data_IF_481705638724
#
_entry.id   IF_481705638724
#
_cell.length_a   1.000
_cell.length_b   1.000
_cell.length_c   1.000
_cell.angle_alpha   90.00
_cell.angle_beta   90.00
_cell.angle_gamma   90.00
#
_symmetry.space_group_name_H-M   'P 1'
#
loop_
_entity.id
_entity.type
_entity.pdbx_description
1 polymer ?
#
# COMPACT_ATOMS: atom_id res chain seq x y z
N UNK A 1 15.17 46.41 -9.39
CA UNK A 1 14.43 47.10 -10.22
C UNK A 1 13.38 45.99 -10.92
N UNK A 2 12.05 45.92 -10.78
CA UNK A 2 11.15 44.93 -10.90
C UNK A 2 10.61 45.67 -11.95
N UNK A 3 9.55 45.29 -12.99
CA UNK A 3 8.94 46.27 -13.75
C UNK A 3 7.32 45.12 -13.40
N UNK A 4 6.33 46.26 -13.62
CA UNK A 4 5.07 45.49 -13.19
C UNK A 4 4.26 44.93 -13.91
N UNK A 5 2.49 44.70 -13.02
CA UNK A 5 1.93 43.91 -14.14
C UNK A 5 0.55 45.38 -14.54
N UNK A 6 0.12 44.47 -15.62
CA UNK A 6 -1.67 45.16 -15.20
C UNK A 6 -2.54 43.87 -15.57
N UNK A 7 -3.63 43.99 -15.21
CA UNK A 7 -4.93 43.20 -14.94
C UNK A 7 -6.06 43.67 -16.00
N UNK A 8 -6.80 42.55 -15.75
CA UNK A 8 -8.40 42.64 -15.67
C UNK A 8 -9.10 41.98 -17.32
N UNK A 9 -9.69 41.25 -16.79
CA UNK A 9 -10.89 40.55 -18.32
C UNK A 9 -12.00 39.83 -17.75
N UNK A 10 -13.02 40.23 -17.29
CA UNK A 10 -14.10 39.69 -16.67
C UNK A 10 -14.85 39.26 -17.85
N UNK A 11 -15.88 38.05 -17.77
CA UNK A 11 -17.38 38.02 -18.08
C UNK A 11 -17.72 36.53 -17.22
N UNK A 12 -18.69 36.45 -16.84
CA UNK A 12 -20.29 36.56 -16.73
C UNK A 12 -20.69 35.47 -17.57
N UNK A 13 -21.78 34.84 -16.62
CA UNK A 13 -23.01 34.06 -17.26
C UNK A 13 -23.13 32.54 -16.24
N UNK A 14 -23.93 31.96 -15.21
CA UNK A 14 -24.55 30.82 -15.31
C UNK A 14 -25.96 30.70 -16.15
N UNK A 15 -26.14 29.26 -16.61
CA UNK A 15 -27.78 29.04 -17.33
C UNK A 15 -28.40 27.50 -16.66
N UNK A 16 -29.34 27.83 -16.32
CA UNK A 16 -29.85 26.19 -15.31
C UNK A 16 -31.17 26.13 -16.22
N UNK A 17 -32.39 25.11 -16.38
CA UNK A 17 -32.18 23.97 -16.70
C UNK A 17 -33.50 23.45 -18.03
N UNK A 18 -33.02 22.18 -18.47
CA UNK A 18 -34.24 21.87 -19.32
C UNK A 18 -35.24 20.58 -18.81
N UNK A 19 -35.65 21.12 -18.77
CA UNK A 19 -37.14 19.73 -18.24
C UNK A 19 -37.71 18.69 -19.82
N UNK A 20 -37.82 17.28 -20.25
CA UNK A 20 -38.93 17.10 -20.82
C UNK A 20 -39.40 16.10 -20.42
N UNK A 21 -40.67 15.98 -20.29
CA UNK A 21 -41.17 14.74 -19.91
C UNK A 21 -41.22 13.69 -21.07
N UNK A 22 -41.42 12.60 -20.68
CA UNK A 22 -41.79 11.51 -21.98
C UNK A 22 -42.55 10.63 -21.51
N UNK A 23 -44.05 10.46 -21.19
CA UNK A 23 -44.88 9.35 -21.20
C UNK A 23 -44.70 8.53 -21.97
N UNK A 24 -45.01 7.22 -20.89
CA UNK A 24 -45.71 6.01 -22.08
C UNK A 24 -45.66 4.48 -21.25
N UNK A 25 -46.77 3.89 -20.41
CA UNK A 25 -47.58 2.80 -20.51
C UNK A 25 -46.76 1.35 -20.80
N UNK A 26 -46.35 0.40 -20.31
CA UNK A 26 -47.36 -0.35 -20.43
C UNK A 26 -46.54 -2.00 -20.30
N UNK A 27 -46.60 -3.04 -19.53
CA UNK A 27 -46.96 -4.46 -19.90
C UNK A 27 -45.51 -5.49 -19.38
N UNK A 28 -45.55 -6.42 -18.52
CA UNK A 28 -46.06 -7.59 -18.49
C UNK A 28 -45.19 -8.26 -18.94
N UNK A 29 -44.80 -9.11 -17.52
CA UNK A 29 -44.62 -10.91 -17.40
C UNK A 29 -43.36 -10.82 -16.56
N UNK A 30 -44.03 -12.12 -15.52
CA UNK A 30 -43.61 -13.15 -15.06
C UNK A 30 -42.19 -13.33 -15.10
N UNK A 31 -42.07 -14.28 -13.81
CA UNK A 31 -40.95 -15.20 -13.92
C UNK A 31 -39.24 -15.26 -14.06
N UNK A 32 -38.58 -14.83 -12.66
CA UNK A 32 -37.63 -16.24 -12.80
C UNK A 32 -37.85 -16.46 -11.18
N UNK A 33 -37.09 -17.67 -10.57
CA UNK A 33 -37.48 -18.25 -9.46
C UNK A 33 -35.74 -17.69 -8.62
N UNK A 34 -36.26 -17.16 -6.87
CA UNK A 34 -35.02 -16.89 -6.25
C UNK A 34 -34.11 -18.41 -6.30
N UNK A 35 -33.22 -18.69 -6.91
CA UNK A 35 -32.00 -19.67 -6.79
C UNK A 35 -31.40 -19.06 -5.58
N UNK A 36 -31.78 -20.66 -4.61
CA UNK A 36 -31.42 -20.18 -3.00
C UNK A 36 -29.82 -19.75 -3.06
N UNK A 37 -29.52 -19.16 -2.49
CA UNK A 37 -28.09 -18.42 -1.89
C UNK A 37 -27.87 -19.69 -0.32
N UNK A 38 -27.75 -20.64 -1.37
CA UNK A 38 -26.93 -21.84 0.07
C UNK A 38 -25.43 -20.84 -0.29
N UNK A 39 -25.56 -20.28 0.91
CA UNK A 39 -24.18 -19.92 1.39
C UNK A 39 -23.36 -21.49 2.08
N UNK A 40 -22.59 -21.88 0.95
CA UNK A 40 -21.33 -22.77 1.36
C UNK A 40 -21.01 -21.55 1.66
N UNK A 41 -20.72 -21.59 3.27
CA UNK A 41 -19.37 -21.33 3.89
C UNK A 41 -18.18 -22.22 3.16
N UNK A 42 -17.74 -20.78 2.80
CA UNK A 42 -16.35 -21.17 1.62
C UNK A 42 -15.40 -21.91 2.86
N UNK A 43 -15.38 -23.21 3.50
CA UNK A 43 -14.32 -23.65 4.43
C UNK A 43 -12.89 -23.05 3.99
N UNK A 44 -12.77 -21.72 4.87
CA UNK A 44 -11.53 -21.36 4.58
C UNK A 44 -10.64 -22.44 5.21
N UNK A 45 -10.02 -23.36 4.19
CA UNK A 45 -9.62 -24.42 4.11
C UNK A 45 -8.25 -23.19 5.24
N UNK A 46 -7.80 -23.76 6.22
CA UNK A 46 -7.06 -23.18 6.93
C UNK A 46 -5.78 -23.47 6.47
N UNK A 47 -5.36 -23.27 5.31
CA UNK A 47 -3.95 -23.55 4.90
C UNK A 47 -3.44 -22.95 5.58
N UNK A 48 -2.91 -23.45 7.17
CA UNK A 48 -1.18 -23.50 7.95
C UNK A 48 -0.53 -23.38 6.66
N UNK A 49 0.50 -22.13 7.38
CA UNK A 49 1.45 -21.89 6.55
C UNK A 49 2.13 -22.67 6.40
N UNK A 50 2.13 -22.92 5.11
CA UNK A 50 3.08 -23.22 4.01
C UNK A 50 4.86 -23.96 4.91
N UNK A 51 4.96 -25.17 5.92
CA UNK A 51 5.92 -25.36 6.64
C UNK A 51 7.34 -25.03 6.34
N UNK A 52 7.73 -23.47 6.73
CA UNK A 52 9.20 -23.05 6.65
C UNK A 52 9.11 -22.21 5.56
N UNK A 53 7.79 -21.32 5.86
CA UNK A 53 7.76 -20.09 5.52
C UNK A 53 8.35 -19.05 6.48
N UNK A 54 9.61 -18.52 6.25
CA UNK A 54 10.17 -17.28 6.84
C UNK A 54 10.50 -16.35 5.98
N UNK A 55 10.41 -15.08 7.17
CA UNK A 55 10.72 -13.75 6.72
C UNK A 55 11.71 -13.50 8.00
N UNK A 56 13.29 -13.63 7.17
CA UNK A 56 14.22 -13.13 7.92
C UNK A 56 14.52 -12.04 8.76
N UNK A 57 15.01 -12.09 10.28
CA UNK A 57 14.97 -10.80 10.80
C UNK A 57 16.37 -9.99 11.00
N UNK A 58 16.26 -8.54 10.13
CA UNK A 58 17.16 -7.62 10.11
C UNK A 58 17.16 -7.04 10.81
N UNK A 59 18.54 -6.57 11.50
CA UNK A 59 19.60 -6.66 10.63
C UNK A 59 19.78 -8.26 10.67
N UNK A 60 20.60 -9.33 9.67
CA UNK A 60 20.49 -10.54 9.55
C UNK A 60 21.69 -10.97 10.76
N UNK A 61 21.70 -12.19 11.57
CA UNK A 61 22.45 -12.88 12.51
C UNK A 61 23.11 -13.58 11.43
N UNK A 62 24.53 -13.17 11.28
CA UNK A 62 25.75 -14.56 10.27
C UNK A 62 25.66 -15.76 11.22
N UNK A 63 26.43 -16.73 10.84
CA UNK A 63 26.83 -18.06 11.04
C UNK A 63 27.62 -17.64 12.39
N UNK A 64 28.55 -16.84 12.77
CA UNK A 64 29.25 -16.51 13.68
C UNK A 64 28.57 -15.85 14.78
N UNK A 65 27.17 -15.57 14.77
CA UNK A 65 26.20 -15.00 15.36
C UNK A 65 26.67 -13.46 15.75
N UNK A 66 27.19 -12.79 14.87
CA UNK A 66 27.43 -11.58 14.23
C UNK A 66 26.84 -10.86 13.74
N UNK A 67 25.97 -10.07 13.89
CA UNK A 67 24.95 -9.20 13.66
C UNK A 67 25.54 -8.27 11.87
N UNK A 68 24.89 -8.22 10.95
CA UNK A 68 25.22 -7.19 10.37
C UNK A 68 24.78 -5.64 10.60
N UNK A 69 26.03 -4.94 9.92
CA UNK A 69 25.86 -3.41 10.65
C UNK A 69 24.15 -3.02 10.61
N UNK A 70 23.69 -2.45 10.81
CA UNK A 70 22.48 -1.88 10.74
C UNK A 70 22.39 -0.96 9.56
N UNK A 71 23.06 -0.01 8.97
CA UNK A 71 23.61 0.60 8.22
C UNK A 71 23.40 0.17 6.78
N UNK A 72 23.69 -1.35 6.94
CA UNK A 72 23.76 -2.36 5.91
C UNK A 72 22.34 -3.24 5.63
N UNK A 73 21.21 -2.88 6.57
CA UNK A 73 19.84 -3.79 6.65
C UNK A 73 19.11 -3.62 5.99
N UNK A 74 19.57 -2.33 5.10
CA UNK A 74 18.29 -2.18 4.04
C UNK A 74 19.00 -2.65 2.49
N UNK A 75 20.09 -3.03 2.77
CA UNK A 75 20.65 -4.04 1.45
C UNK A 75 20.27 -5.02 1.31
N UNK A 76 20.44 -5.74 2.45
CA UNK A 76 19.73 -6.97 3.03
C UNK A 76 18.35 -6.97 2.94
N UNK A 77 17.42 -6.21 2.68
CA UNK A 77 15.93 -6.03 2.46
C UNK A 77 15.47 -5.79 0.89
N UNK A 78 16.56 -5.48 -0.07
CA UNK A 78 17.00 -5.33 -1.06
C UNK A 78 16.71 -6.62 -1.77
N UNK A 79 18.10 -7.32 -1.28
CA UNK A 79 18.47 -8.45 -1.57
C UNK A 79 16.80 -9.13 -1.21
N UNK A 80 16.58 -9.38 0.18
CA UNK A 80 15.37 -10.30 0.18
C UNK A 80 14.16 -9.92 -0.75
N UNK A 81 14.05 -9.02 -1.08
CA UNK A 81 13.21 -8.63 -2.48
C UNK A 81 13.46 -8.81 -3.92
N UNK A 82 14.23 -8.60 -4.26
CA UNK A 82 14.39 -9.04 -5.60
C UNK A 82 15.07 -10.31 -5.87
N UNK A 83 15.97 -11.07 -4.85
CA UNK A 83 16.48 -12.74 -5.08
C UNK A 83 16.58 -12.91 -3.77
N UNK A 84 15.79 -13.01 -2.91
CA UNK A 84 15.58 -14.16 -1.55
C UNK A 84 16.74 -13.92 -1.07
N UNK A 85 16.51 -15.09 -0.19
CA UNK A 85 17.91 -15.54 0.33
C UNK A 85 17.89 -17.12 1.31
N UNK A 86 18.25 -17.52 0.19
CA UNK A 86 17.93 -19.43 0.75
C UNK A 86 18.77 -19.73 1.68
N UNK A 87 20.33 -19.05 2.20
CA UNK A 87 21.01 -19.01 3.59
C UNK A 87 19.99 -18.65 4.58
N UNK A 88 19.11 -18.32 4.85
CA UNK A 88 18.12 -17.88 5.56
C UNK A 88 16.71 -18.44 5.36
N UNK A 89 16.35 -19.12 4.56
CA UNK A 89 15.34 -20.13 4.52
C UNK A 89 13.89 -19.32 3.70
N UNK A 90 14.66 -17.97 2.83
CA UNK A 90 13.86 -17.36 2.32
C UNK A 90 14.12 -17.81 0.31
N UNK A 91 13.71 -18.72 -0.35
CA UNK A 91 13.96 -19.26 -1.10
C UNK A 91 13.66 -18.33 -2.24
N UNK A 92 12.18 -17.96 -2.18
CA UNK A 92 11.39 -17.38 -2.98
C UNK A 92 10.90 -15.68 -2.52
N UNK A 93 12.17 -15.09 -3.61
CA UNK A 93 12.08 -13.01 -3.33
C UNK A 93 10.79 -13.04 -2.88
N UNK A 94 10.57 -11.71 -2.25
CA UNK A 94 9.19 -11.41 -1.53
C UNK A 94 8.69 -10.75 -2.66
N UNK A 95 8.85 -10.04 -3.58
CA UNK A 95 8.35 -9.51 -4.63
C UNK A 95 7.39 -10.77 -5.25
N UNK A 96 7.89 -11.63 -5.32
CA UNK A 96 6.70 -13.27 -5.72
C UNK A 96 6.05 -13.29 -5.16
N UNK A 97 5.99 -13.58 -4.06
CA UNK A 97 5.16 -14.07 -2.82
C UNK A 97 3.95 -13.83 -3.00
N UNK A 98 2.59 -15.17 -3.18
CA UNK A 98 1.73 -14.61 -3.44
C UNK A 98 0.81 -14.48 -2.16
N UNK A 99 -0.27 -13.50 -2.20
CA UNK A 99 -0.98 -12.94 -1.16
C UNK A 99 -1.65 -14.20 -0.52
N UNK A 100 -2.02 -15.07 -0.89
CA UNK A 100 -1.88 -16.25 0.54
C UNK A 100 -1.24 -16.62 1.54
N UNK A 101 0.00 -16.28 1.23
CA UNK A 101 1.18 -16.22 2.52
C UNK A 101 1.19 -14.93 3.28
N UNK A 102 0.88 -13.96 3.01
CA UNK A 102 0.75 -13.04 4.08
C UNK A 102 -0.03 -12.69 4.77
N UNK A 103 -1.39 -13.63 4.19
CA UNK A 103 -3.17 -13.15 4.30
C UNK A 103 -3.91 -14.50 5.79
N UNK A 104 -4.44 -13.95 6.48
CA UNK A 104 -5.10 -15.20 7.05
C UNK A 104 -4.22 -14.95 8.37
N UNK A 105 -4.43 -16.27 8.89
CA UNK A 105 -3.25 -16.87 10.16
C UNK A 105 -1.78 -16.33 9.47
N UNK A 106 -1.29 -15.90 8.34
CA UNK A 106 -0.11 -15.62 8.20
C UNK A 106 0.14 -13.80 8.70
N UNK A 107 -0.59 -13.15 9.26
CA UNK A 107 -1.19 -11.73 9.16
C UNK A 107 0.43 -11.05 9.67
N UNK A 108 1.13 -11.55 10.74
CA UNK A 108 2.46 -11.62 10.82
C UNK A 108 3.64 -11.03 9.78
N UNK A 109 3.22 -12.08 8.97
CA UNK A 109 3.88 -11.43 7.89
C UNK A 109 3.91 -10.16 6.74
N UNK A 110 2.48 -10.09 6.88
CA UNK A 110 2.17 -8.65 6.09
C UNK A 110 2.68 -7.77 6.34
N UNK A 111 2.67 -7.24 7.73
CA UNK A 111 4.10 -6.21 8.19
C UNK A 111 5.10 -6.13 7.68
N UNK A 112 5.89 -7.10 7.91
CA UNK A 112 7.15 -7.31 7.36
C UNK A 112 7.71 -7.35 5.84
N UNK A 113 6.89 -8.09 5.33
CA UNK A 113 6.35 -7.87 3.66
C UNK A 113 6.31 -5.94 3.12
N UNK A 114 5.18 -6.04 4.18
CA UNK A 114 5.05 -4.18 3.48
C UNK A 114 6.00 -3.15 3.41
N UNK A 115 6.72 -3.55 4.86
CA UNK A 115 7.43 -2.35 5.33
C UNK A 115 9.08 -2.79 4.20
N UNK A 116 8.97 -3.85 4.10
CA UNK A 116 10.40 -4.55 2.73
C UNK A 116 10.15 -3.87 1.63
N UNK A 117 8.75 -3.99 0.78
CA UNK A 117 8.33 -3.49 -0.21
C UNK A 117 8.86 -1.93 -0.54
N UNK A 118 8.37 -0.81 0.87
CA UNK A 118 8.63 0.20 0.87
C UNK A 118 9.60 0.78 1.08
N UNK A 119 10.82 -0.19 1.01
CA UNK A 119 12.06 0.40 1.27
C UNK A 119 12.50 -0.12 -0.21
N UNK A 120 12.40 -1.10 -0.17
CA UNK A 120 12.92 -1.95 -1.62
C UNK A 120 12.34 -1.49 -2.94
N UNK A 121 10.88 -0.52 -2.97
CA UNK A 121 10.52 -0.03 -3.97
C UNK A 121 10.39 1.48 -4.31
N UNK A 122 10.86 1.84 -3.08
CA UNK A 122 11.76 3.16 -3.25
C UNK A 122 13.02 3.46 -4.14
N UNK A 123 13.71 2.16 -3.52
CA UNK A 123 15.32 1.94 -4.02
C UNK A 123 15.19 2.40 -5.58
N UNK A 124 14.29 0.97 -5.81
CA UNK A 124 14.36 0.40 -7.42
C UNK A 124 13.71 1.61 -8.22
N UNK A 125 12.38 1.77 -7.35
CA UNK A 125 11.44 2.50 -8.67
C UNK A 125 11.98 4.49 -8.67
N UNK A 126 11.99 5.17 -7.59
CA UNK A 126 12.55 6.33 -7.88
C UNK A 126 13.49 6.52 -7.34
N UNK A 127 15.03 5.72 -7.47
CA UNK A 127 16.55 6.10 -7.17
C UNK A 127 16.71 4.97 -8.90
N UNK A 128 15.95 4.15 -9.10
CA UNK A 128 16.46 3.65 -10.05
C UNK A 128 17.93 2.22 -9.59
N UNK A 129 18.05 1.94 -8.65
CA UNK A 129 19.01 1.67 -7.97
C UNK A 129 20.13 1.85 -8.16
N UNK A 130 19.84 3.07 -8.18
CA UNK A 130 21.44 4.41 -7.49
C UNK A 130 21.49 4.30 -6.36
N UNK A 131 22.12 3.64 -5.80
CA UNK A 131 22.59 3.72 -4.63
C UNK A 131 23.04 5.36 -3.69
N UNK A 132 23.84 5.72 -4.84
CA UNK A 132 24.78 7.03 -4.10
C UNK A 132 23.34 8.13 -4.18
N UNK A 133 22.21 8.38 -5.31
CA UNK A 133 21.17 9.03 -5.02
C UNK A 133 20.38 8.80 -4.42
N UNK A 134 20.21 7.36 -3.85
CA UNK A 134 19.42 6.82 -2.89
C UNK A 134 19.64 7.39 -1.31
N UNK A 135 20.98 6.98 -1.24
CA UNK A 135 21.93 7.14 0.39
C UNK A 135 22.21 9.03 0.61
N UNK A 136 22.18 9.89 -0.69
CA UNK A 136 22.36 11.31 -0.69
C UNK A 136 20.43 11.96 -0.30
N UNK A 137 19.64 11.22 -0.33
CA UNK A 137 18.01 11.59 -0.45
C UNK A 137 17.81 11.01 0.99
N UNK A 138 18.27 9.69 1.81
CA UNK A 138 17.49 9.38 2.90
C UNK A 138 19.96 8.81 3.65
N UNK A 139 20.10 9.66 4.15
CA UNK A 139 21.10 9.94 4.79
C UNK A 139 20.56 9.26 6.22
N UNK A 140 19.34 8.80 6.53
CA UNK A 140 18.85 8.04 7.73
C UNK A 140 19.08 6.27 7.59
N UNK A 141 19.39 6.06 6.28
CA UNK A 141 20.10 4.49 6.56
C UNK A 141 21.31 4.29 7.09
N UNK A 142 21.85 5.20 7.24
CA UNK A 142 23.00 5.03 8.59
C UNK A 142 22.64 4.35 9.60
N UNK A 143 21.44 5.02 10.22
CA UNK A 143 20.70 4.45 11.93
C UNK A 143 19.85 3.33 11.51
N UNK A 144 19.63 3.22 10.30
CA UNK A 144 18.67 1.39 9.99
C UNK A 144 18.15 1.55 9.11
N UNK A 145 17.60 0.27 8.79
CA UNK A 145 16.38 0.56 7.88
C UNK A 145 14.91 1.23 8.86
N UNK A 146 15.13 0.76 10.33
CA UNK A 146 13.68 1.68 10.78
C UNK A 146 13.71 2.82 10.38
N UNK A 147 14.95 3.92 10.55
CA UNK A 147 14.94 5.63 10.59
C UNK A 147 14.96 5.34 8.92
N UNK A 148 15.02 4.87 8.22
CA UNK A 148 15.00 4.80 6.59
C UNK A 148 13.55 4.61 6.29
N UNK A 149 12.88 3.74 6.62
CA UNK A 149 11.43 3.52 6.42
C UNK A 149 10.78 4.68 6.83
N UNK A 150 10.79 5.57 8.05
CA UNK A 150 10.17 6.25 8.94
C UNK A 150 10.89 8.07 7.47
N UNK A 151 11.60 8.11 7.51
CA UNK A 151 12.11 9.20 5.99
C UNK A 151 11.57 9.02 4.99
N UNK A 152 11.24 7.87 4.31
CA UNK A 152 10.62 7.54 2.97
C UNK A 152 9.00 7.71 3.46
N UNK A 153 8.76 7.33 4.19
CA UNK A 153 6.92 7.41 4.96
C UNK A 153 6.78 8.97 4.60
N UNK A 154 7.86 10.10 5.62
CA UNK A 154 7.63 11.88 5.48
C UNK A 154 7.81 11.89 4.00
N UNK A 155 8.66 11.56 3.09
CA UNK A 155 8.67 11.83 1.73
C UNK A 155 7.82 11.82 0.85
N UNK A 156 6.85 10.18 1.26
CA UNK A 156 6.24 10.11 0.69
C UNK A 156 4.71 10.68 0.84
N UNK A 157 4.52 11.53 2.09
CA UNK A 157 3.47 12.26 2.51
C UNK A 157 3.46 13.48 1.66
N UNK A 158 5.04 13.84 1.71
CA UNK A 158 5.30 15.29 1.40
C UNK A 158 5.10 15.40 -0.41
N UNK A 159 4.93 14.33 -0.51
CA UNK A 159 4.96 14.29 -2.57
C UNK A 159 3.29 13.92 -2.80
N UNK A 160 2.79 13.47 -2.10
CA UNK A 160 1.66 13.29 -1.66
C UNK A 160 0.83 11.89 -2.36
N UNK A 161 1.75 10.61 -2.11
CA UNK A 161 1.58 9.67 -2.10
C UNK A 161 1.19 8.57 -1.53
N UNK A 162 0.73 9.02 -0.48
CA UNK A 162 -0.17 8.65 0.93
C UNK A 162 -1.16 9.13 0.43
N UNK A 163 -2.19 8.80 0.18
CA UNK A 163 -3.99 9.54 0.49
C UNK A 163 -4.06 9.25 1.97
N UNK A 164 -4.53 10.70 2.25
CA UNK A 164 -5.10 10.77 3.90
C UNK A 164 -6.68 9.40 3.65
N UNK A 165 -6.62 8.73 4.28
CA UNK A 165 -7.46 7.91 4.94
C UNK A 165 -8.98 8.92 4.65
N UNK A 166 -9.64 9.19 4.11
CA UNK A 166 -10.99 9.38 4.42
C UNK A 166 -11.60 9.56 5.99
N UNK A 167 -11.35 10.04 7.06
CA UNK A 167 -11.98 9.46 8.85
C UNK A 167 -13.55 9.81 8.43
N UNK A 168 -13.82 8.55 9.11
CA UNK A 168 -15.27 8.61 8.36
C UNK A 168 -16.24 8.81 9.45
N UNK A 169 -16.23 9.99 9.29
CA UNK A 169 -16.84 11.31 10.03
C UNK A 169 -18.49 10.42 10.32
N UNK A 170 -18.35 10.37 11.81
CA UNK A 170 -19.68 9.22 12.23
C UNK A 170 -20.84 10.85 12.27
N UNK A 171 -21.88 10.82 11.29
CA UNK A 171 -23.18 11.15 11.62
C UNK A 171 -24.23 10.69 12.40
N UNK A 172 -23.97 10.79 13.61
CA UNK A 172 -25.56 10.43 14.11
C UNK A 172 -25.89 12.03 14.29
N UNK A 173 -26.57 11.87 13.35
CA UNK A 173 -27.62 13.23 13.99
C UNK A 173 -29.10 12.31 12.97
N UNK A 174 -29.97 11.39 14.10
CA UNK A 174 -31.34 11.43 13.86
C UNK A 174 -31.86 12.49 14.51
N UNK A 175 -32.80 13.57 13.63
CA UNK A 175 -33.90 14.03 14.47
C UNK A 175 -34.78 13.47 14.82
N UNK A 176 -34.93 13.79 16.08
CA UNK A 176 -36.32 13.62 16.90
C UNK A 176 -37.31 14.47 16.52
N UNK A 177 -38.31 13.84 16.18
CA UNK A 177 -39.47 14.78 16.03
C UNK A 177 -40.48 14.98 17.13
N UNK A 178 -40.68 16.14 17.27
CA UNK A 178 -42.00 16.26 18.06
C UNK A 178 -42.66 17.29 17.12
#
# INVERSE_FOLDING_TARGET
>A
MAPPIPATGTSTGPSPPRQSTGTSMGLDLDALPRRGMTGAHRRSSHLIPKPGLVIPDVPVLCADRTRRPKKDSWRDIVKHWVSGDPELGLDTPLSQWPPTWIQGNNRVFAVKHYERSVIALEYLNMYGSDEARFLAAYPQAERGHTALLHAIYSARRERGDTSARPRRNGKSSSPEAE
#
